data_IF_150598731919
#
_entry.id   IF_150598731919
#
_cell.length_a   1.000
_cell.length_b   1.000
_cell.length_c   1.000
_cell.angle_alpha   90.00
_cell.angle_beta   90.00
_cell.angle_gamma   90.00
#
_symmetry.space_group_name_H-M   'P 1'
#
loop_
_entity.id
_entity.type
_entity.pdbx_description
1 polymer ?
#
# COMPACT_ATOMS: atom_id res chain seq x y z
N UNK A 1 -3.73 -4.22 -16.66
CA UNK A 1 -3.03 -4.59 -15.34
C UNK A 1 -1.63 -4.83 -15.46
N UNK A 2 -1.26 -6.20 -16.17
CA UNK A 2 0.29 -6.04 -16.77
C UNK A 2 0.76 -5.02 -17.17
N UNK A 3 0.48 -4.45 -18.25
CA UNK A 3 1.00 -2.63 -18.75
C UNK A 3 0.98 -1.75 -17.86
N UNK A 4 0.16 -1.90 -16.47
CA UNK A 4 0.22 -0.87 -15.42
C UNK A 4 1.48 -1.24 -14.60
N UNK A 5 1.88 -2.63 -14.46
CA UNK A 5 2.71 -3.16 -13.10
C UNK A 5 4.18 -2.89 -14.43
N UNK A 6 4.03 -3.11 -15.36
CA UNK A 6 5.65 -2.72 -16.35
C UNK A 6 5.60 -1.25 -16.41
N UNK A 7 4.64 -0.48 -16.18
CA UNK A 7 4.92 1.13 -16.14
C UNK A 7 5.58 1.57 -14.81
N UNK A 8 5.13 1.14 -13.99
CA UNK A 8 5.46 1.15 -12.64
C UNK A 8 6.85 0.90 -13.04
N UNK A 9 7.43 -0.46 -12.78
CA UNK A 9 8.49 -0.50 -13.30
C UNK A 9 9.72 0.47 -13.88
N UNK A 10 9.09 0.95 -14.76
CA UNK A 10 10.00 1.66 -15.84
C UNK A 10 9.59 2.95 -14.96
N UNK A 11 8.96 3.34 -14.17
CA UNK A 11 8.87 4.96 -13.89
C UNK A 11 10.37 4.58 -12.49
N UNK A 12 10.52 3.87 -12.03
CA UNK A 12 11.35 3.55 -11.19
C UNK A 12 12.96 3.57 -11.64
N UNK A 13 12.95 2.54 -12.64
CA UNK A 13 14.17 2.64 -13.77
C UNK A 13 14.79 3.70 -14.14
N UNK A 14 13.50 4.71 -14.58
CA UNK A 14 13.83 5.81 -14.66
C UNK A 14 14.23 6.92 -13.99
N UNK A 15 14.09 6.87 -12.57
CA UNK A 15 14.84 7.85 -11.47
C UNK A 15 16.18 6.97 -11.55
N UNK A 16 16.41 5.70 -11.34
CA UNK A 16 17.73 5.52 -11.54
C UNK A 16 18.71 5.36 -12.17
N UNK A 17 18.25 5.33 -13.52
CA UNK A 17 18.93 5.69 -14.51
C UNK A 17 19.66 7.24 -14.67
N UNK A 18 18.58 8.16 -13.88
CA UNK A 18 18.83 9.27 -13.80
C UNK A 18 20.04 9.60 -12.61
N UNK A 19 19.95 9.11 -11.89
CA UNK A 19 21.21 8.57 -10.68
C UNK A 19 22.42 8.67 -11.33
N UNK A 20 22.54 7.25 -12.63
CA UNK A 20 23.66 6.98 -12.86
C UNK A 20 24.61 7.71 -14.13
N UNK A 21 23.72 8.65 -14.89
CA UNK A 21 23.73 9.80 -15.69
C UNK A 21 24.48 11.11 -14.49
N UNK A 22 23.83 10.94 -13.48
CA UNK A 22 24.03 12.24 -12.34
C UNK A 22 26.08 12.03 -12.37
N UNK A 23 25.65 10.87 -11.65
CA UNK A 23 27.48 10.11 -11.33
C UNK A 23 28.18 10.52 -12.34
N UNK A 24 27.89 9.65 -13.60
CA UNK A 24 28.91 9.46 -14.78
C UNK A 24 29.05 11.17 -15.60
N UNK A 25 28.36 12.27 -15.31
CA UNK A 25 28.57 13.55 -15.40
C UNK A 25 29.23 14.31 -14.55
N UNK A 26 29.09 13.85 -13.27
CA UNK A 26 30.28 14.23 -11.97
C UNK A 26 31.32 14.09 -12.01
N UNK A 27 31.26 12.73 -12.59
CA UNK A 27 33.33 11.94 -13.05
C UNK A 27 33.78 12.76 -14.59
N UNK A 28 32.97 13.49 -15.34
CA UNK A 28 33.64 13.79 -16.38
C UNK A 28 33.42 15.36 -15.75
N UNK A 29 33.17 15.65 -15.18
CA UNK A 29 33.71 17.36 -14.73
C UNK A 29 35.16 17.30 -13.77
N UNK A 30 35.63 16.27 -12.94
CA UNK A 30 36.24 16.29 -11.84
C UNK A 30 37.10 15.74 -13.30
N UNK A 31 37.47 14.88 -13.87
CA UNK A 31 38.51 14.90 -14.38
C UNK A 31 38.57 15.54 -15.60
N UNK A 32 38.50 16.20 -16.11
CA UNK A 32 38.50 17.76 -17.17
C UNK A 32 38.42 19.16 -16.25
N UNK A 33 39.32 19.76 -16.60
CA UNK A 33 39.51 20.95 -16.12
C UNK A 33 38.33 22.12 -16.85
N UNK A 34 37.32 21.99 -16.29
CA UNK A 34 36.45 22.56 -16.49
C UNK A 34 36.46 24.15 -17.07
N UNK A 35 35.96 24.34 -18.56
CA UNK A 35 35.37 25.71 -19.02
C UNK A 35 34.31 25.61 -20.16
N UNK A 36 34.42 24.42 -21.06
CA UNK A 36 33.69 24.64 -21.89
C UNK A 36 32.33 23.33 -21.97
N UNK A 37 30.90 24.09 -22.10
CA UNK A 37 29.45 22.84 -21.69
C UNK A 37 29.21 22.68 -20.73
N UNK A 38 29.77 22.96 -19.89
CA UNK A 38 29.22 22.65 -18.25
C UNK A 38 27.93 23.28 -18.18
N UNK A 39 27.54 24.28 -18.71
CA UNK A 39 26.34 25.06 -18.73
C UNK A 39 24.92 24.13 -19.47
N UNK A 40 25.29 23.86 -20.77
CA UNK A 40 24.60 23.15 -21.30
C UNK A 40 24.68 21.38 -20.87
N UNK A 41 25.67 20.85 -20.39
CA UNK A 41 25.72 19.72 -19.61
C UNK A 41 24.37 19.68 -18.08
N UNK A 42 24.55 20.54 -17.67
CA UNK A 42 24.05 20.82 -16.49
C UNK A 42 22.22 21.48 -17.01
N UNK A 43 22.13 21.89 -17.89
CA UNK A 43 20.72 22.10 -18.20
C UNK A 43 20.39 21.00 -19.00
N UNK A 44 20.74 20.32 -19.58
CA UNK A 44 20.57 18.77 -20.17
C UNK A 44 20.18 17.98 -18.94
N UNK A 45 20.89 17.90 -17.43
CA UNK A 45 20.70 17.22 -15.98
C UNK A 45 19.18 17.98 -16.15
N UNK A 46 19.03 19.10 -15.83
CA UNK A 46 17.80 19.86 -15.14
C UNK A 46 16.48 19.18 -16.25
N UNK A 47 16.92 19.45 -17.30
CA UNK A 47 15.99 18.94 -18.52
C UNK A 47 15.34 17.27 -18.11
N UNK A 48 16.60 16.24 -18.03
CA UNK A 48 15.81 15.29 -17.73
C UNK A 48 15.69 14.81 -16.53
N UNK A 49 16.03 15.55 -15.22
CA UNK A 49 15.52 15.43 -13.89
C UNK A 49 13.81 16.26 -13.88
N UNK A 50 13.78 17.23 -14.68
CA UNK A 50 11.87 17.16 -15.07
C UNK A 50 11.10 16.03 -15.77
N UNK A 51 11.83 15.44 -17.20
CA UNK A 51 11.06 14.50 -17.55
C UNK A 51 11.13 13.68 -16.63
N UNK A 52 12.01 13.04 -15.77
CA UNK A 52 11.78 11.84 -15.25
C UNK A 52 11.11 12.07 -13.70
N UNK A 53 11.04 13.35 -13.57
CA UNK A 53 10.31 14.16 -12.32
C UNK A 53 8.41 13.68 -13.01
N UNK A 54 8.49 13.78 -14.18
CA UNK A 54 6.41 14.12 -14.67
C UNK A 54 6.34 12.37 -14.93
N UNK A 55 7.09 11.87 -15.51
CA UNK A 55 7.18 10.11 -16.04
C UNK A 55 6.72 9.28 -14.89
N UNK A 56 7.64 10.04 -13.67
CA UNK A 56 7.53 9.11 -12.51
C UNK A 56 6.25 9.13 -11.84
N UNK A 57 5.66 10.63 -11.70
CA UNK A 57 4.42 10.72 -11.01
C UNK A 57 3.32 10.51 -11.85
N UNK A 58 3.21 9.99 -13.21
CA UNK A 58 2.13 9.53 -13.82
C UNK A 58 2.40 8.03 -13.99
N UNK A 59 3.85 7.24 -14.02
CA UNK A 59 3.71 5.70 -13.95
C UNK A 59 3.46 5.21 -12.65
N UNK A 60 4.02 5.92 -11.84
CA UNK A 60 4.24 5.36 -10.12
C UNK A 60 3.17 5.55 -9.56
N UNK A 61 2.42 6.94 -9.70
CA UNK A 61 1.36 7.65 -8.63
C UNK A 61 -0.19 7.61 -9.57
N UNK A 62 -0.20 8.26 -10.64
CA UNK A 62 -1.13 8.27 -11.15
C UNK A 62 -1.94 7.45 -11.76
N UNK A 63 -1.32 6.77 -12.65
CA UNK A 63 -2.21 5.59 -13.20
C UNK A 63 -2.37 4.42 -12.72
N UNK A 64 -1.69 3.97 -11.37
CA UNK A 64 -2.26 3.13 -10.40
C UNK A 64 -3.83 3.20 -9.77
N UNK A 65 -3.22 4.63 -9.37
CA UNK A 65 -4.81 5.40 -8.40
C UNK A 65 -5.73 5.44 -9.53
N UNK A 66 -5.75 5.74 -10.50
CA UNK A 66 -6.80 5.99 -11.44
C UNK A 66 -7.09 4.63 -11.51
N UNK A 67 -6.70 3.41 -11.88
CA UNK A 67 -6.95 2.31 -11.96
C UNK A 67 -8.07 1.71 -10.68
N UNK A 68 -7.55 1.78 -9.50
CA UNK A 68 -7.93 1.23 -8.22
C UNK A 68 -9.11 2.10 -8.52
N UNK A 69 -9.23 3.31 -8.52
CA UNK A 69 -10.58 3.97 -8.42
C UNK A 69 -11.66 3.06 -9.09
N UNK A 70 -11.53 3.15 -10.64
CA UNK A 70 -12.03 2.71 -11.89
C UNK A 70 -12.64 1.05 -11.25
N UNK A 71 -11.76 0.50 -10.81
CA UNK A 71 -11.96 -1.23 -10.69
C UNK A 71 -12.95 -1.10 -9.41
N UNK A 72 -12.82 -0.32 -8.48
CA UNK A 72 -13.75 0.31 -7.02
C UNK A 72 -15.23 0.17 -7.21
N UNK A 73 -15.33 1.52 -8.48
CA UNK A 73 -16.45 1.73 -8.98
C UNK A 73 -16.91 0.45 -9.75
N UNK A 74 -16.24 0.05 -10.87
CA UNK A 74 -17.08 -1.14 -11.65
C UNK A 74 -17.17 -2.54 -10.84
N UNK A 75 -16.32 -2.79 -9.30
CA UNK A 75 -16.55 -3.72 -8.64
C UNK A 75 -17.60 -3.60 -7.76
N UNK A 76 -17.99 -2.11 -7.51
CA UNK A 76 -19.81 -2.34 -6.60
C UNK A 76 -20.77 -2.47 -8.15
N UNK A 77 -20.40 -1.48 -9.07
CA UNK A 77 -21.70 -2.24 -10.50
C UNK A 77 -21.47 -3.38 -10.50
N UNK A 78 -20.94 -4.44 -10.09
CA UNK A 78 -20.85 -5.93 -10.19
C UNK A 78 -21.45 -6.61 -9.05
N UNK A 79 -21.44 -5.96 -8.06
CA UNK A 79 -21.60 -6.24 -6.53
C UNK A 79 -23.45 -6.46 -6.75
N UNK A 80 -23.88 -5.05 -7.06
CA UNK A 80 -24.79 -4.17 -7.18
C UNK A 80 -25.89 -5.26 -8.02
N UNK A 81 -24.90 -5.79 -9.13
CA UNK A 81 -25.79 -6.33 -10.27
C UNK A 81 -26.30 -8.09 -9.80
N UNK A 82 -25.10 -8.33 -9.07
CA UNK A 82 -25.27 -9.76 -8.34
C UNK A 82 -26.52 -9.74 -7.11
N UNK A 83 -26.48 -8.61 -6.38
CA UNK A 83 -27.54 -8.86 -5.38
C UNK A 83 -28.55 -8.53 -6.35
N UNK A 84 -29.05 -7.93 -7.82
CA UNK A 84 -30.44 -8.61 -8.73
C UNK A 84 -30.30 -9.33 -8.81
N UNK A 85 -29.80 -10.17 -9.12
CA UNK A 85 -29.52 -11.56 -9.47
C UNK A 85 -29.86 -12.92 -8.61
N UNK A 86 -29.82 -12.07 -7.27
CA UNK A 86 -29.46 -12.70 -6.15
C UNK A 86 -31.29 -13.58 -6.10
N UNK A 87 -31.17 -14.97 -5.70
CA UNK A 87 -32.57 -15.52 -5.32
C UNK A 87 -33.60 -14.86 -4.28
N UNK A 88 -34.67 -14.60 -4.36
CA UNK A 88 -35.31 -14.50 -2.74
C UNK A 88 -35.65 -15.49 -2.05
N UNK A 89 -34.67 -16.83 -2.48
CA UNK A 89 -34.76 -17.52 -1.32
C UNK A 89 -33.37 -17.68 -0.14
N UNK A 90 -32.39 -16.63 -0.93
CA UNK A 90 -30.84 -16.47 -0.32
C UNK A 90 -31.56 -14.87 0.48
N UNK A 91 -31.94 -14.17 -0.49
CA UNK A 91 -32.02 -12.51 0.27
C UNK A 91 -32.41 -12.90 1.77
N UNK A 92 -33.18 -13.34 2.29
CA UNK A 92 -33.65 -13.67 4.17
C UNK A 92 -32.75 -13.93 4.97
N UNK A 93 -31.55 -14.69 4.08
CA UNK A 93 -30.44 -14.82 4.75
C UNK A 93 -29.64 -13.59 5.96
N UNK A 94 -29.44 -12.45 5.08
CA UNK A 94 -28.90 -11.57 5.44
C UNK A 94 -29.84 -10.38 6.09
N UNK A 95 -29.19 -9.87 6.27
CA UNK A 95 -29.83 -7.90 6.70
C UNK A 95 -29.64 -6.98 5.55
N UNK A 96 -30.26 -6.27 5.26
CA UNK A 96 -30.48 -5.20 4.48
C UNK A 96 -29.12 -4.40 4.31
N UNK A 97 -28.47 -4.17 6.01
CA UNK A 97 -27.32 -3.55 5.80
C UNK A 97 -26.02 -4.35 5.58
N UNK A 98 -26.19 -5.24 5.28
CA UNK A 98 -25.19 -6.50 4.85
C UNK A 98 -24.87 -6.11 3.79
N UNK A 99 -25.96 -6.09 3.06
CA UNK A 99 -25.69 -5.77 1.26
C UNK A 99 -25.41 -4.55 1.13
N UNK A 100 -25.85 -3.68 1.75
CA UNK A 100 -25.52 -2.33 1.51
C UNK A 100 -23.71 -2.08 1.89
N UNK A 101 -23.51 -3.17 2.66
CA UNK A 101 -21.97 -2.80 2.96
C UNK A 101 -21.33 -3.19 2.43
N UNK A 102 -21.84 -4.37 1.35
CA UNK A 102 -21.21 -5.47 0.36
C UNK A 102 -20.59 -4.57 -1.25
N UNK A 103 -21.84 -3.89 -1.48
CA UNK A 103 -22.05 -3.32 -2.85
C UNK A 103 -21.08 -2.13 -2.19
N UNK A 104 -21.10 -1.15 -1.03
CA UNK A 104 -20.59 0.61 -0.97
C UNK A 104 -18.64 0.07 -0.22
N UNK A 105 -18.84 -1.03 0.16
CA UNK A 105 -17.43 -1.00 0.61
C UNK A 105 -16.68 -2.51 0.84
N UNK A 106 -17.33 -3.27 0.50
CA UNK A 106 -16.43 -4.52 0.38
C UNK A 106 -16.58 -4.93 -0.72
N UNK A 107 -16.82 -4.45 -1.95
CA UNK A 107 -16.41 -4.56 -3.32
C UNK A 107 -15.40 -3.41 -3.44
N UNK A 108 -15.33 -2.28 -3.12
CA UNK A 108 -14.05 -1.73 -3.04
C UNK A 108 -12.83 -1.90 -2.42
N UNK A 109 -12.83 -2.55 -1.27
CA UNK A 109 -12.00 -2.96 -0.72
C UNK A 109 -11.36 -4.31 -1.19
N UNK A 110 -12.51 -5.31 -1.95
CA UNK A 110 -11.80 -6.26 -2.96
C UNK A 110 -11.31 -5.88 -4.21
N UNK A 111 -11.38 -5.07 -4.85
CA UNK A 111 -10.90 -4.95 -6.26
C UNK A 111 -9.55 -3.79 -5.84
N UNK A 112 -9.33 -3.21 -4.72
CA UNK A 112 -8.31 -2.22 -4.57
C UNK A 112 -7.10 -3.29 -3.95
N UNK A 113 -7.37 -4.47 -3.18
CA UNK A 113 -6.74 -5.62 -3.01
C UNK A 113 -6.12 -6.09 -4.14
N UNK A 114 -6.90 -6.59 -5.18
CA UNK A 114 -7.01 -7.10 -6.36
C UNK A 114 -5.66 -6.38 -7.18
N UNK A 115 -6.18 -5.18 -7.18
CA UNK A 115 -4.75 -3.86 -8.13
C UNK A 115 -3.51 -3.78 -7.29
N UNK A 116 -3.67 -3.59 -5.98
CA UNK A 116 -2.96 -3.64 -5.30
C UNK A 116 -1.85 -5.08 -5.06
N UNK A 117 -2.59 -6.41 -5.38
CA UNK A 117 -1.64 -7.53 -5.58
C UNK A 117 -1.40 -7.53 -7.50
N UNK A 118 -2.18 -7.05 -8.16
CA UNK A 118 -1.73 -7.24 -9.80
C UNK A 118 -0.85 -6.25 -10.24
N UNK A 119 -0.92 -5.03 -9.85
CA UNK A 119 -0.39 -4.03 -10.13
C UNK A 119 1.17 -3.54 -9.72
N UNK A 120 1.17 -3.77 -8.15
CA UNK A 120 1.69 -2.85 -7.07
C UNK A 120 2.87 -3.58 -6.82
N UNK A 121 2.32 -5.10 -6.46
CA UNK A 121 3.18 -6.30 -5.65
C UNK A 121 4.00 -6.44 -7.01
N UNK A 122 3.66 -6.83 -8.52
CA UNK A 122 4.42 -7.50 -9.72
C UNK A 122 4.97 -6.63 -9.63
N UNK A 123 4.65 -4.96 -10.01
CA UNK A 123 5.65 -3.59 -10.50
C UNK A 123 6.41 -3.90 -9.37
N UNK A 124 6.49 -3.32 -8.33
CA UNK A 124 7.33 -3.56 -6.96
C UNK A 124 8.55 -4.45 -6.92
N UNK A 125 8.34 -5.88 -7.46
CA UNK A 125 9.05 -6.93 -7.50
C UNK A 125 9.71 -6.76 -8.51
N UNK A 126 9.64 -6.80 -9.93
CA UNK A 126 9.96 -6.13 -10.73
C UNK A 126 10.89 -4.97 -11.00
N UNK A 127 10.07 -4.00 -10.26
CA UNK A 127 11.59 -3.06 -10.17
C UNK A 127 12.82 -3.36 -9.08
N UNK A 128 12.35 -4.09 -8.02
CA UNK A 128 13.64 -4.76 -7.09
C UNK A 128 14.77 -5.09 -7.64
N UNK A 129 13.80 -6.46 -8.71
CA UNK A 129 15.19 -7.52 -9.85
C UNK A 129 16.01 -6.69 -10.10
N UNK A 130 15.07 -5.79 -10.87
CA UNK A 130 15.44 -4.61 -11.93
C UNK A 130 16.61 -3.81 -11.52
N UNK A 131 16.61 -2.97 -10.20
CA UNK A 131 17.43 -2.08 -9.39
C UNK A 131 18.34 -2.96 -8.95
N UNK A 132 18.19 -4.02 -8.36
CA UNK A 132 19.43 -4.69 -7.74
C UNK A 132 20.37 -5.51 -9.57
N UNK A 133 19.76 -5.49 -10.23
CA UNK A 133 20.48 -5.84 -11.65
C UNK A 133 21.35 -4.54 -11.40
N UNK A 134 20.51 -3.46 -12.13
CA UNK A 134 21.41 -2.21 -12.27
C UNK A 134 22.57 -1.63 -11.29
N UNK A 135 22.26 -1.88 -9.98
CA UNK A 135 23.44 -1.69 -9.33
C UNK A 135 24.51 -2.75 -9.62
N UNK A 136 24.20 -3.89 -9.64
CA UNK A 136 25.60 -5.46 -10.37
C UNK A 136 26.60 -4.49 -11.59
N UNK A 137 25.74 -3.50 -12.27
CA UNK A 137 26.13 -3.05 -13.24
C UNK A 137 26.90 -2.01 -13.24
N UNK A 138 26.80 -1.10 -11.70
CA UNK A 138 27.41 -0.07 -11.86
C UNK A 138 28.65 -0.63 -11.11
N UNK A 139 28.61 -1.06 -9.77
CA UNK A 139 29.40 -1.96 -9.46
C UNK A 139 29.38 -2.82 -8.28
N UNK A 140 29.93 -4.41 -8.70
CA UNK A 140 29.84 -5.61 -8.30
C UNK A 140 29.95 -5.11 -6.56
N UNK A 141 30.29 -4.07 -6.10
CA UNK A 141 30.33 -4.24 -4.34
C UNK A 141 29.06 -3.57 -4.02
N UNK A 142 28.37 -2.63 -4.30
CA UNK A 142 27.23 -2.01 -4.52
C UNK A 142 25.76 -3.02 -4.89
N UNK A 143 26.22 -4.14 -5.56
CA UNK A 143 25.10 -4.66 -6.07
C UNK A 143 24.94 -6.05 -4.75
N UNK A 144 26.22 -6.36 -4.27
CA UNK A 144 26.68 -6.98 -3.30
C UNK A 144 25.67 -6.36 -1.87
N UNK A 145 25.72 -5.15 -1.17
CA UNK A 145 25.43 -4.37 -0.53
C UNK A 145 23.84 -4.38 -0.85
N UNK A 146 23.42 -3.65 -1.54
CA UNK A 146 22.06 -4.06 -2.30
C UNK A 146 20.82 -5.29 -1.89
N UNK A 147 22.15 -6.36 -2.48
CA UNK A 147 21.48 -7.56 -2.16
C UNK A 147 21.52 -8.17 -0.70
N UNK A 148 22.30 -7.23 -0.01
CA UNK A 148 22.17 -8.06 1.69
C UNK A 148 20.77 -6.59 1.87
N UNK A 149 20.85 -5.56 1.70
CA UNK A 149 19.68 -4.59 1.96
C UNK A 149 18.36 -4.97 1.74
N UNK A 150 17.75 -5.93 0.58
CA UNK A 150 17.13 -6.23 0.48
C UNK A 150 16.05 -7.47 2.06
N UNK A 151 16.79 -8.25 2.04
CA UNK A 151 16.65 -9.50 3.04
C UNK A 151 16.37 -8.68 4.50
N UNK A 152 17.21 -8.37 4.63
CA UNK A 152 17.54 -7.18 5.93
C UNK A 152 16.49 -5.73 5.92
N UNK A 153 15.91 -5.10 5.09
CA UNK A 153 14.55 -4.27 4.82
C UNK A 153 13.14 -5.19 4.91
N UNK A 154 12.98 -6.53 4.60
CA UNK A 154 12.19 -7.02 4.64
C UNK A 154 12.06 -7.76 6.42
N UNK A 155 13.05 -8.16 6.77
CA UNK A 155 12.85 -8.67 8.10
C UNK A 155 12.64 -7.52 9.12
N UNK A 156 13.23 -6.12 9.25
CA UNK A 156 12.96 -5.45 10.05
C UNK A 156 11.64 -5.04 9.71
N UNK A 157 11.06 -4.05 8.62
CA UNK A 157 10.07 -3.95 8.10
C UNK A 157 8.72 -4.43 8.41
N UNK A 158 9.01 -5.88 8.27
CA UNK A 158 7.57 -7.14 8.34
C UNK A 158 7.16 -6.92 9.34
N UNK A 159 7.68 -6.85 10.87
CA UNK A 159 7.70 -6.84 12.09
C UNK A 159 6.66 -5.99 12.85
N UNK A 160 6.79 -4.34 12.35
CA UNK A 160 5.93 -3.71 13.01
C UNK A 160 4.55 -3.89 12.25
N UNK A 161 4.72 -4.04 10.97
CA UNK A 161 3.64 -4.19 10.11
C UNK A 161 2.48 -5.23 10.44
N UNK A 162 3.03 -6.21 10.64
CA UNK A 162 2.33 -7.40 11.29
C UNK A 162 1.62 -6.94 12.30
N UNK A 163 2.42 -6.39 13.61
CA UNK A 163 1.99 -6.42 14.90
C UNK A 163 1.10 -4.81 14.94
N UNK A 164 0.68 -4.06 13.56
CA UNK A 164 -0.11 -3.02 13.57
C UNK A 164 -1.14 -3.48 13.43
N UNK A 165 -1.37 -4.89 12.38
CA UNK A 165 -2.69 -4.90 11.47
C UNK A 165 -3.40 -6.30 13.02
N UNK A 166 -2.39 -6.95 13.52
CA UNK A 166 -2.79 -7.54 14.94
C UNK A 166 -3.23 -6.52 15.73
N UNK A 167 -2.81 -5.67 15.57
CA UNK A 167 -3.71 -5.02 17.26
C UNK A 167 -5.09 -4.18 16.80
N UNK A 168 -4.79 -3.80 15.34
CA UNK A 168 -6.44 -3.28 14.66
C UNK A 168 -7.41 -3.89 14.85
N UNK A 169 -6.88 -5.14 14.54
CA UNK A 169 -8.25 -6.34 15.04
C UNK A 169 -8.65 -6.41 16.25
N UNK A 170 -7.69 -6.37 17.20
CA UNK A 170 -7.86 -6.05 18.66
C UNK A 170 -9.05 -4.53 19.02
N UNK A 171 -8.44 -3.85 18.71
CA UNK A 171 -8.83 -2.55 18.61
C UNK A 171 -10.12 -2.43 18.14
N UNK A 172 -10.18 -3.07 17.11
CA UNK A 172 -12.27 -2.76 16.82
C UNK A 172 -12.95 -3.54 17.71
N UNK A 173 -12.72 -5.09 17.98
CA UNK A 173 -13.70 -5.22 18.99
C UNK A 173 -13.79 -4.83 20.53
N UNK A 174 -12.32 -4.02 20.89
CA UNK A 174 -12.63 -2.94 22.10
C UNK A 174 -13.64 -1.84 21.61
N UNK A 175 -13.34 -0.92 20.66
CA UNK A 175 -14.20 0.35 19.62
C UNK A 175 -15.73 -0.73 19.77
N UNK A 176 -16.02 -1.29 19.53
CA UNK A 176 -17.48 -1.81 19.63
C UNK A 176 -17.90 -1.91 21.12
N UNK A 177 -17.11 -2.42 21.97
CA UNK A 177 -17.67 -2.63 23.33
C UNK A 177 -17.74 -1.11 23.88
N UNK A 178 -16.55 -0.33 23.96
CA UNK A 178 -16.90 1.28 24.24
C UNK A 178 -18.10 1.74 23.75
N UNK A 179 -18.54 1.80 22.49
CA UNK A 179 -19.41 1.77 21.71
C UNK A 179 -20.81 1.61 22.18
N UNK A 180 -21.09 0.39 22.69
CA UNK A 180 -21.98 -0.20 23.42
C UNK A 180 -22.75 0.12 24.45
N UNK A 181 -21.48 0.49 25.26
CA UNK A 181 -21.57 1.12 26.82
C UNK A 181 -22.09 2.30 26.67
N UNK A 182 -21.74 3.08 25.76
CA UNK A 182 -21.93 4.88 24.83
C UNK A 182 -23.38 4.27 24.87
N UNK A 183 -23.63 3.55 23.84
CA UNK A 183 -25.32 3.71 23.52
C UNK A 183 -26.36 3.22 24.49
N UNK A 184 -25.78 2.51 25.14
CA UNK A 184 -26.83 1.98 26.51
C UNK A 184 -27.24 3.50 27.69
N UNK A 185 -25.73 3.75 28.01
CA UNK A 185 -25.95 5.14 28.83
C UNK A 185 -27.06 6.07 27.98
N UNK A 186 -26.69 6.78 26.85
CA UNK A 186 -27.64 7.05 26.05
C UNK A 186 -28.88 6.47 26.05
N UNK A 187 -28.95 5.65 25.69
CA UNK A 187 -30.67 4.78 25.70
C UNK A 187 -31.32 4.73 26.91
N UNK A 188 -30.79 4.40 28.57
CA UNK A 188 -30.86 4.45 29.53
C UNK A 188 -31.43 5.19 30.37
N UNK A 189 -30.77 6.57 30.13
CA UNK A 189 -30.19 7.92 30.51
C UNK A 189 -31.35 8.02 31.46
N UNK A 190 -33.19 7.73 31.64
CA UNK A 190 -33.76 8.81 32.13
C UNK A 190 -33.77 7.71 33.24
N UNK A 191 -33.59 5.80 33.31
CA UNK A 191 -33.84 4.88 34.27
C UNK A 191 -32.00 5.41 35.48
N UNK A 192 -30.71 5.39 34.44
CA UNK A 192 -29.83 5.52 35.51
C UNK A 192 -29.82 6.62 36.69
N UNK A 193 -30.24 8.01 35.76
CA UNK A 193 -30.70 9.10 36.82
C UNK A 193 -32.09 8.61 37.96
N UNK A 194 -32.68 8.14 37.60
CA UNK A 194 -33.57 7.83 38.68
C UNK A 194 -33.31 6.81 39.76
N UNK A 195 -32.47 5.92 39.45
CA UNK A 195 -31.91 4.86 40.47
C UNK A 195 -30.31 5.60 41.01
N UNK A 196 -30.12 6.91 40.33
CA UNK A 196 -28.69 7.75 40.95
C UNK A 196 -27.86 6.75 40.71
N UNK A 197 -26.86 6.22 39.92
CA UNK A 197 -26.41 5.38 39.17
C UNK A 197 -25.38 6.04 38.31
N UNK A 198 -25.29 6.87 38.71
CA UNK A 198 -24.34 7.65 37.04
C UNK A 198 -22.77 7.57 37.17
N UNK A 199 -22.31 7.63 38.77
CA UNK A 199 -20.85 7.29 38.91
C UNK A 199 -20.79 5.94 38.47
N UNK A 200 -21.58 4.62 38.35
CA UNK A 200 -21.26 3.84 38.35
C UNK A 200 -21.37 3.50 36.53
N UNK A 201 -22.24 3.82 35.93
CA UNK A 201 -21.52 4.25 34.64
C UNK A 201 -20.90 5.02 33.89
N UNK A 202 -20.65 6.05 34.42
CA UNK A 202 -19.29 7.08 34.62
C UNK A 202 -17.83 6.31 34.87
N UNK A 203 -18.22 5.58 35.77
CA UNK A 203 -16.70 4.65 35.83
C UNK A 203 -16.62 3.10 34.76
N UNK A 204 -17.46 2.64 34.17
CA UNK A 204 -17.82 1.92 33.39
C UNK A 204 -17.34 2.18 32.29
N UNK A 205 -18.13 3.44 31.84
CA UNK A 205 -17.62 4.00 30.45
C UNK A 205 -15.89 4.36 30.06
N UNK A 206 -15.54 4.84 31.81
CA UNK A 206 -14.40 5.50 31.74
C UNK A 206 -13.30 3.99 31.45
N UNK A 207 -13.51 2.65 32.43
CA UNK A 207 -13.07 1.57 32.15
C UNK A 207 -12.99 1.49 30.48
N UNK A 208 -13.95 1.35 30.19
CA UNK A 208 -13.97 0.47 28.61
C UNK A 208 -12.91 1.55 27.88
N UNK A 209 -13.49 2.98 27.91
CA UNK A 209 -12.51 3.59 26.98
C UNK A 209 -10.99 3.99 27.49
N UNK A 210 -10.82 3.27 28.59
CA UNK A 210 -9.44 3.42 28.75
C UNK A 210 -8.38 2.03 28.16
N UNK A 211 -9.24 0.89 28.36
CA UNK A 211 -8.92 -0.04 27.64
C UNK A 211 -8.99 0.10 25.92
N UNK A 212 -9.81 0.65 25.33
CA UNK A 212 -9.95 1.20 23.93
C UNK A 212 -8.42 1.87 23.80
N UNK A 213 -8.16 3.04 24.42
CA UNK A 213 -7.17 4.28 24.32
C UNK A 213 -5.90 3.02 24.40
N UNK A 214 -5.92 2.07 25.10
CA UNK A 214 -4.54 1.97 25.33
C UNK A 214 -4.04 1.00 23.90
N UNK A 215 -5.35 0.14 23.07
CA UNK A 215 -5.17 -0.51 21.79
C UNK A 215 -4.73 0.02 20.78
N UNK A 216 -5.82 1.59 20.89
CA UNK A 216 -5.43 2.63 19.56
C UNK A 216 -4.34 3.33 20.05
N UNK A 217 -3.60 3.30 21.24
CA UNK A 217 -2.34 4.32 21.21
C UNK A 217 -1.41 3.22 20.65
N UNK A 218 -1.17 1.86 21.22
CA UNK A 218 -0.39 0.97 20.71
C UNK A 218 -0.24 0.77 18.84
N UNK A 219 -1.78 0.48 18.64
CA UNK A 219 -1.93 0.44 17.14
C UNK A 219 -1.21 1.70 16.19
N UNK A 220 -1.61 2.89 17.04
CA UNK A 220 -0.86 4.12 16.09
C UNK A 220 0.76 4.03 15.80
N UNK A 221 1.21 3.66 17.61
CA UNK A 221 3.03 3.77 17.75
C UNK A 221 3.18 2.51 16.39
N UNK A 222 2.86 1.51 16.57
CA UNK A 222 3.49 0.32 15.70
C UNK A 222 2.79 1.17 13.70
N UNK A 223 1.97 1.82 13.67
CA UNK A 223 1.82 2.59 12.76
C UNK A 223 2.51 3.68 12.29
N UNK A 224 3.06 4.68 13.03
CA UNK A 224 3.84 5.06 13.09
C UNK A 224 5.17 4.77 12.52
N UNK A 225 5.30 3.31 13.20
CA UNK A 225 6.99 3.20 13.12
C UNK A 225 6.94 2.32 11.76
N UNK A 226 5.68 1.81 10.99
CA UNK A 226 5.97 1.38 10.19
C UNK A 226 6.08 2.38 8.54
N UNK A 227 5.64 3.84 9.21
CA UNK A 227 5.67 4.79 8.45
C UNK A 227 7.06 5.44 8.26
N UNK A 228 8.06 5.77 9.64
CA UNK A 228 9.09 6.50 9.62
C UNK A 228 10.08 5.45 9.79
N UNK A 229 10.56 4.00 9.96
CA UNK A 229 11.41 2.80 9.96
C UNK A 229 11.83 2.73 8.72
N UNK A 230 11.50 2.84 7.55
CA UNK A 230 11.62 2.82 6.16
C UNK A 230 12.58 3.79 5.50
N UNK A 231 12.56 5.28 6.25
CA UNK A 231 13.31 6.39 5.89
C UNK A 231 14.37 6.44 6.63
N UNK A 232 14.23 5.86 7.65
CA UNK A 232 15.48 5.75 8.46
C UNK A 232 16.15 5.07 8.13
N UNK A 233 15.92 3.64 7.30
CA UNK A 233 16.54 2.50 7.52
C UNK A 233 17.81 2.82 5.80
N UNK A 234 17.11 3.37 5.21
CA UNK A 234 17.35 4.31 3.86
C UNK A 234 18.33 5.08 3.55
N UNK A 235 18.31 5.95 4.92
CA UNK A 235 19.13 6.77 5.06
C UNK A 235 20.37 6.22 5.37
N UNK A 236 20.10 4.90 6.39
CA UNK A 236 20.88 4.19 7.56
C UNK A 236 22.02 3.14 6.24
N UNK A 237 21.42 3.06 5.29
CA UNK A 237 21.89 2.24 4.30
C UNK A 237 22.81 3.32 3.50
N UNK A 238 22.36 4.31 3.39
CA UNK A 238 22.98 5.41 2.32
C UNK A 238 24.34 6.00 2.42
N UNK A 239 24.24 5.72 4.29
CA UNK A 239 25.61 6.54 4.74
C UNK A 239 26.48 4.95 4.53
N UNK A 240 25.94 3.84 5.05
CA UNK A 240 26.80 2.49 5.02
C UNK A 240 27.69 2.92 3.10
N UNK A 241 26.42 2.72 2.91
CA UNK A 241 27.30 2.81 1.31
C UNK A 241 28.39 3.81 0.46
N UNK A 242 27.60 5.26 1.36
CA UNK A 242 28.93 6.26 1.12
C UNK A 242 30.06 6.15 1.98
N UNK A 243 30.31 5.74 2.95
CA UNK A 243 31.84 4.82 3.76
C UNK A 243 32.42 3.46 2.89
N UNK A 244 30.91 2.77 2.95
CA UNK A 244 32.24 1.48 1.61
C UNK A 244 32.70 2.35 0.26
N UNK A 245 31.86 3.22 -0.28
CA UNK A 245 32.41 3.92 -1.90
C UNK A 245 33.74 4.25 -1.25
N UNK A 246 33.92 5.06 -0.42
CA UNK A 246 34.77 6.08 -0.01
C UNK A 246 36.07 5.07 0.25
N UNK A 247 35.93 4.53 0.93
CA UNK A 247 37.15 2.65 1.30
C UNK A 247 37.76 1.86 -0.57
N UNK A 248 36.02 2.00 -1.41
CA UNK A 248 36.52 1.59 -2.47
C UNK A 248 37.31 2.37 -3.39
N UNK A 249 37.54 3.98 -3.55
CA UNK A 249 37.77 4.49 -4.22
C UNK A 249 39.34 4.78 -3.71
N UNK A 250 39.20 4.73 -2.38
CA UNK A 250 40.32 4.82 -1.68
C UNK A 250 41.74 3.73 -2.38
N UNK A 251 41.45 2.44 -2.81
CA UNK A 251 41.85 1.23 -3.76
C UNK A 251 42.09 1.46 -5.34
N UNK A 252 41.33 2.33 -5.79
CA UNK A 252 40.49 3.12 -6.85
C UNK A 252 39.76 2.00 -7.81
N UNK A 253 39.46 0.82 -6.49
CA UNK A 253 37.63 0.41 -7.23
C UNK A 253 36.50 0.58 -8.30
N UNK A 254 36.32 2.05 -7.31
CA UNK A 254 35.19 3.10 -7.40
C UNK A 254 35.10 3.98 -7.89
N UNK A 255 34.35 5.13 -8.64
CA UNK A 255 34.53 6.28 -8.33
C UNK A 255 33.75 7.28 -8.00
N UNK A 256 34.02 8.92 -8.02
CA UNK A 256 33.20 9.46 -7.47
C UNK A 256 31.62 9.26 -7.99
N UNK A 257 31.36 9.38 -9.17
CA UNK A 257 30.05 9.35 -9.99
C UNK A 257 29.14 8.07 -9.40
N UNK A 258 30.42 6.77 -9.50
CA UNK A 258 29.75 5.36 -8.62
C UNK A 258 29.62 5.65 -7.41
N UNK A 259 29.98 6.42 -6.75
CA UNK A 259 29.43 6.58 -5.22
C UNK A 259 27.77 7.43 -5.40
N UNK A 260 28.29 8.46 -5.98
CA UNK A 260 26.86 9.01 -6.14
C UNK A 260 25.54 8.28 -6.55
N UNK A 261 26.08 7.46 -7.73
CA UNK A 261 24.98 6.69 -8.42
C UNK A 261 24.56 5.93 -7.39
N UNK A 262 25.54 4.96 -6.65
CA UNK A 262 24.82 4.20 -5.50
C UNK A 262 24.12 4.82 -4.29
N UNK A 263 24.57 6.21 -3.73
CA UNK A 263 23.23 6.50 -3.07
C UNK A 263 22.20 6.74 -3.33
N UNK A 264 21.82 7.18 -4.91
CA UNK A 264 20.56 7.60 -5.70
C UNK A 264 19.31 6.34 -6.27
N UNK A 265 20.54 5.28 -6.22
CA UNK A 265 19.99 3.33 -6.35
C UNK A 265 19.13 3.37 -4.78
N UNK A 266 20.07 3.55 -3.75
CA UNK A 266 19.44 2.71 -2.69
C UNK A 266 18.43 3.68 -2.27
N UNK A 267 18.16 4.89 -2.43
CA UNK A 267 17.37 5.64 -2.07
C UNK A 267 16.20 5.47 -2.90
N UNK A 268 16.21 5.61 -4.32
CA UNK A 268 15.14 5.19 -5.09
C UNK A 268 14.81 3.51 -4.65
N UNK A 269 15.14 2.70 -3.90
CA UNK A 269 15.10 0.95 -4.14
C UNK A 269 13.99 0.90 -2.74
N UNK A 270 14.32 2.01 -1.51
CA UNK A 270 13.19 1.51 -0.50
C UNK A 270 11.45 1.77 -0.69
N UNK A 271 11.13 2.72 -1.93
CA UNK A 271 10.13 2.55 -2.74
C UNK A 271 9.29 1.51 -2.52
N UNK A 272 9.56 0.54 -3.78
CA UNK A 272 9.45 -0.24 -4.46
C UNK A 272 9.10 -2.05 -3.16
N UNK A 273 10.46 -1.49 -2.09
CA UNK A 273 10.32 -2.80 -1.29
C UNK A 273 8.95 -2.49 -0.30
N UNK A 274 8.60 -0.95 0.10
CA UNK A 274 7.79 -0.41 0.58
C UNK A 274 6.26 -1.05 0.15
N UNK A 275 6.01 -1.00 -1.31
CA UNK A 275 5.24 -1.30 -1.66
C UNK A 275 4.97 -2.46 -1.74
N UNK A 276 5.84 -3.91 -1.87
CA UNK A 276 5.42 -5.17 -1.78
C UNK A 276 4.83 -5.30 -0.23
N UNK A 277 5.84 -4.63 0.82
CA UNK A 277 5.35 -4.83 2.29
C UNK A 277 3.95 -4.38 2.16
N UNK A 278 3.56 -3.31 1.90
CA UNK A 278 1.90 -2.60 1.91
C UNK A 278 0.91 -3.82 1.32
N UNK A 279 1.06 -3.74 0.03
CA UNK A 279 0.12 -4.74 -0.31
C UNK A 279 -0.15 -6.06 0.04
N UNK A 280 1.07 -6.66 1.33
CA UNK A 280 0.52 -8.06 1.56
C UNK A 280 0.06 -7.58 3.13
N UNK A 281 0.22 -6.33 3.82
CA UNK A 281 -0.34 -6.14 4.79
C UNK A 281 -1.49 -5.77 4.61
N UNK A 282 -1.89 -5.28 3.10
CA UNK A 282 -3.04 -4.82 3.11
C UNK A 282 -3.85 -6.12 2.30
N UNK A 283 -3.33 -6.96 2.22
CA UNK A 283 -4.24 -8.17 1.97
C UNK A 283 -4.76 -8.82 3.25
N UNK A 284 -3.63 -8.95 3.98
CA UNK A 284 -4.00 -9.76 5.34
C UNK A 284 -5.44 -8.56 6.03
N UNK A 285 -5.23 -7.88 6.04
CA UNK A 285 -6.35 -6.92 6.64
C UNK A 285 -7.50 -6.77 5.75
N UNK A 286 -7.69 -6.98 4.59
CA UNK A 286 -8.85 -7.25 3.95
C UNK A 286 -9.34 -8.53 3.77
N UNK A 287 -8.86 -8.96 4.33
CA UNK A 287 -9.02 -10.52 4.02
C UNK A 287 -10.56 -11.57 4.41
N UNK A 288 -11.23 -10.75 5.23
CA UNK A 288 -12.59 -10.36 5.74
C UNK A 288 -13.33 -10.00 5.15
N UNK A 289 -13.07 -9.26 4.19
CA UNK A 289 -14.24 -8.37 3.35
C UNK A 289 -13.61 -9.18 1.74
N UNK A 290 -12.91 -9.90 1.70
CA UNK A 290 -13.00 -10.70 0.45
C UNK A 290 -13.91 -11.78 0.98
N UNK A 291 -13.38 -12.57 1.77
CA UNK A 291 -14.10 -13.65 2.25
C UNK A 291 -15.71 -13.45 2.06
N UNK A 292 -16.26 -12.37 2.77
CA UNK A 292 -17.14 -11.77 2.55
C UNK A 292 -18.01 -11.35 0.77
N UNK A 293 -17.21 -10.91 0.18
CA UNK A 293 -17.26 -10.48 -1.58
C UNK A 293 -17.37 -11.68 -2.32
N UNK A 294 -16.58 -12.85 -1.87
CA UNK A 294 -17.01 -13.80 -2.89
C UNK A 294 -18.10 -15.00 -1.95
N UNK A 295 -18.34 -14.76 -0.99
CA UNK A 295 -19.84 -15.25 -0.19
C UNK A 295 -20.91 -14.78 -1.15
N UNK A 296 -20.74 -13.49 -1.11
CA UNK A 296 -22.19 -12.80 -2.09
C UNK A 296 -22.10 -13.10 -3.24
N UNK A 297 -20.76 -13.36 -4.41
CA UNK A 297 -20.67 -14.09 -5.64
C UNK A 297 -21.48 -15.31 -5.14
N UNK A 298 -21.34 -16.22 -4.85
CA UNK A 298 -21.90 -17.44 -4.68
C UNK A 298 -23.26 -17.23 -4.61
N UNK A 299 -23.56 -16.33 -3.23
CA UNK A 299 -25.03 -16.58 -3.04
C UNK A 299 -25.83 -15.81 -4.01
N UNK A 300 -25.20 -14.44 -4.89
CA UNK A 300 -25.75 -14.48 -6.35
C UNK A 300 -25.72 -15.61 -7.49
N UNK A 301 -25.24 -16.62 -7.66
CA UNK A 301 -25.40 -17.95 -8.25
C UNK A 301 -26.46 -19.26 -8.00
N UNK A 302 -26.73 -19.24 -6.61
CA UNK A 302 -28.01 -19.55 -6.49
C UNK A 302 -29.19 -19.51 -6.92
N UNK A 303 -29.50 -21.08 -7.17
CA UNK A 303 -30.91 -20.80 -8.27
C UNK A 303 -32.11 -20.58 -7.50
N UNK A 304 -33.00 -19.75 -7.69
CA UNK A 304 -34.45 -19.49 -7.21
C UNK A 304 -34.79 -20.70 -6.98
N UNK A 305 -34.67 -21.62 -7.52
CA UNK A 305 -35.68 -22.34 -7.67
C UNK A 305 -37.27 -22.75 -8.57
N UNK A 306 -37.43 -21.40 -8.61
CA UNK A 306 -38.93 -20.49 -9.23
C UNK A 306 -38.32 -20.62 -10.59
N UNK A 307 -37.49 -21.18 -11.08
CA UNK A 307 -37.15 -20.72 -12.94
C UNK A 307 -38.02 -21.19 -13.62
N UNK A 308 -38.51 -22.13 -13.22
CA UNK A 308 -39.94 -22.98 -13.75
C UNK A 308 -41.37 -22.23 -13.92
N UNK A 309 -41.69 -21.35 -12.76
CA UNK A 309 -42.64 -20.57 -12.66
C UNK A 309 -42.48 -18.93 -13.27
N UNK A 310 -40.95 -18.50 -13.81
CA UNK A 310 -41.08 -17.58 -14.48
C UNK A 310 -41.12 -17.80 -15.49
N UNK A 311 -42.42 -16.84 -16.60
CA UNK A 311 -42.62 -16.21 -17.63
C UNK A 311 -41.72 -15.10 -18.11
N UNK A 312 -41.24 -15.97 -19.15
CA UNK A 312 -40.27 -15.73 -20.25
C UNK A 312 -40.41 -14.98 -20.85
N UNK A 313 -41.77 -14.72 -21.00
CA UNK A 313 -43.15 -13.68 -22.27
C UNK A 313 -42.81 -12.61 -21.66
N UNK A 314 -42.46 -12.21 -20.60
CA UNK A 314 -42.91 -10.68 -19.69
C UNK A 314 -41.52 -9.79 -20.07
N UNK A 315 -41.51 -8.98 -20.37
CA UNK A 315 -40.79 -7.73 -21.06
C UNK A 315 -40.27 -7.74 -19.86
N UNK A 316 -38.73 -7.02 -19.96
CA UNK A 316 -38.04 -6.71 -18.53
C UNK A 316 -38.72 -5.21 -18.73
N UNK A 317 -38.60 -4.69 -17.59
CA UNK A 317 -39.10 -3.03 -17.60
C UNK A 317 -37.87 -2.58 -17.91
N UNK A 318 -37.65 -2.07 -19.03
CA UNK A 318 -37.06 -0.85 -19.50
C UNK A 318 -36.99 0.50 -19.26
N UNK A 319 -37.12 1.15 -18.88
CA UNK A 319 -35.28 1.73 -18.92
C UNK A 319 -34.79 2.07 -17.49
#
# INVERSE_FOLDING_TARGET
MLLSALGLAIGYIAVAMLGIFTGDLIDSMLNVQAVDGVWQKLGLLLLLSLVTLCLSFFLTVWIPQKLNLEAAVASSEVAISEFLKMSLRVFPKNKTGHYLNVVTMTAFVFSGVQIAVSVEFLGGLLAVIVLAIVAFTVNPWIGLLVLLYIPFYLVIIDYPSKKTNEILTESMKKREGWLDIGRRIIEEKFSINMLRAENYFENAYKAANDEYFLYVKRSSFFSALSKSLPSALSNFTQVVAIITGVMLLSIGQMSVGEILAAYLILSVLSEPLDTVCSVKSSYLAAKADIDVHLEHEKESQEPSGYEKLWNSSLKPAVK
#
